data_IF_804146704591
#
_entry.id   IF_804146704591
#
_cell.length_a   1.000
_cell.length_b   1.000
_cell.length_c   1.000
_cell.angle_alpha   90.00
_cell.angle_beta   90.00
_cell.angle_gamma   90.00
#
_symmetry.space_group_name_H-M   'P 1'
#
loop_
_entity.id
_entity.type
_entity.pdbx_description
1 polymer ?
#
# COMPACT_ATOMS: atom_id res chain seq x y z
N UNK A 1 16.09 -17.17 -12.48
CA UNK A 1 15.29 -16.48 -11.37
C UNK A 1 15.17 -17.68 -9.97
N UNK A 2 15.01 -18.77 -10.12
CA UNK A 2 14.98 -19.75 -9.00
C UNK A 2 16.12 -19.69 -7.49
N UNK A 3 17.01 -18.65 -7.47
CA UNK A 3 17.39 -18.33 -6.68
C UNK A 3 17.42 -17.16 -6.13
N UNK A 4 16.49 -16.45 -6.18
CA UNK A 4 16.27 -15.25 -5.50
C UNK A 4 14.96 -15.52 -4.52
N UNK A 5 14.38 -16.06 -4.20
CA UNK A 5 12.99 -16.81 -3.51
C UNK A 5 14.15 -17.20 -1.77
N UNK A 6 15.34 -17.83 -2.11
CA UNK A 6 15.82 -18.13 -0.76
C UNK A 6 16.99 -17.41 -0.27
N UNK A 7 16.84 -15.94 -0.95
CA UNK A 7 18.15 -14.76 -0.31
C UNK A 7 17.37 -13.93 0.39
N UNK A 8 17.86 -13.46 1.04
CA UNK A 8 17.29 -12.79 2.09
C UNK A 8 17.43 -10.73 1.87
N UNK A 9 16.62 -10.16 2.71
CA UNK A 9 16.79 -8.67 1.85
C UNK A 9 17.89 -8.25 1.60
N UNK A 10 18.98 -8.46 2.52
CA UNK A 10 20.23 -7.96 2.92
C UNK A 10 20.78 -8.30 1.54
N UNK A 11 20.97 -9.59 1.21
CA UNK A 11 21.90 -10.50 0.31
C UNK A 11 21.36 -10.33 -1.07
N UNK A 12 19.97 -10.32 -1.28
CA UNK A 12 19.16 -9.64 -2.75
C UNK A 12 19.49 -7.89 -2.82
N UNK A 13 19.95 -7.05 -1.67
CA UNK A 13 20.20 -6.00 -2.23
C UNK A 13 21.76 -5.91 -2.61
N UNK A 14 22.19 -6.45 -2.08
CA UNK A 14 24.01 -6.70 -2.31
C UNK A 14 23.94 -6.97 -4.08
N UNK A 15 23.24 -8.15 -4.26
CA UNK A 15 23.27 -8.98 -5.94
C UNK A 15 22.73 -7.47 -6.93
N UNK A 16 21.62 -7.28 -6.35
CA UNK A 16 20.91 -6.00 -7.60
C UNK A 16 21.69 -4.94 -7.56
N UNK A 17 22.44 -4.71 -6.85
CA UNK A 17 24.35 -3.53 -6.84
C UNK A 17 25.33 -4.26 -7.66
N UNK A 18 25.35 -5.72 -7.46
CA UNK A 18 26.06 -5.52 -8.07
C UNK A 18 25.78 -5.52 -9.53
N UNK A 19 24.57 -6.23 -9.97
CA UNK A 19 24.25 -6.17 -10.88
C UNK A 19 24.47 -4.91 -11.98
N UNK A 20 23.70 -3.79 -11.27
CA UNK A 20 23.94 -2.43 -11.18
C UNK A 20 25.18 -1.75 -11.91
N UNK A 21 26.22 -2.28 -10.98
CA UNK A 21 27.39 -1.37 -11.35
C UNK A 21 28.00 -2.49 -12.11
N UNK A 22 27.88 -4.00 -12.74
CA UNK A 22 29.04 -4.12 -13.60
C UNK A 22 28.11 -3.70 -14.51
N UNK A 23 26.90 -3.14 -14.96
CA UNK A 23 25.55 -2.72 -15.94
C UNK A 23 26.74 -1.35 -16.36
N UNK A 24 26.38 -0.65 -15.07
CA UNK A 24 27.47 0.82 -15.73
C UNK A 24 28.76 0.83 -16.17
N UNK A 25 29.75 -0.07 -15.59
CA UNK A 25 30.62 -0.50 -15.97
C UNK A 25 30.84 -0.57 -17.17
N UNK A 26 30.32 -1.48 -17.60
CA UNK A 26 30.04 -2.45 -18.92
C UNK A 26 29.73 -1.10 -19.89
N UNK A 27 29.14 -0.14 -19.86
CA UNK A 27 27.84 0.97 -20.36
C UNK A 27 29.01 2.26 -21.06
N UNK A 28 30.02 2.28 -19.48
CA UNK A 28 30.90 3.43 -19.50
C UNK A 28 32.20 3.50 -19.84
N UNK A 29 32.72 2.40 -19.29
CA UNK A 29 34.09 2.07 -19.51
C UNK A 29 34.61 0.60 -20.21
N UNK A 30 33.52 -0.08 -20.58
CA UNK A 30 34.09 -1.60 -21.22
C UNK A 30 34.28 -1.06 -22.71
N UNK A 31 32.25 -0.93 -23.48
CA UNK A 31 32.09 -0.35 -24.38
C UNK A 31 32.73 0.59 -25.29
N UNK A 32 33.51 2.10 -24.79
CA UNK A 32 33.92 2.74 -25.39
C UNK A 32 35.47 2.36 -25.73
N UNK A 33 35.94 1.78 -24.64
CA UNK A 33 37.63 1.72 -24.47
C UNK A 33 37.69 -0.25 -25.83
N UNK A 34 36.74 -0.75 -25.99
CA UNK A 34 36.02 -1.26 -27.31
C UNK A 34 36.44 -0.83 -28.74
N UNK A 35 35.58 0.21 -28.42
CA UNK A 35 35.17 0.90 -29.78
C UNK A 35 36.87 1.55 -30.01
N UNK A 36 37.44 2.32 -28.73
CA UNK A 36 38.83 2.32 -29.30
C UNK A 36 39.87 1.79 -29.82
N UNK A 37 39.83 0.51 -29.32
CA UNK A 37 40.70 -0.72 -29.64
C UNK A 37 40.66 -0.99 -31.22
N UNK A 38 39.08 -1.00 -31.37
CA UNK A 38 38.64 -1.53 -33.18
C UNK A 38 39.07 -0.57 -33.79
N UNK A 39 38.99 0.57 -33.12
CA UNK A 39 39.18 2.49 -34.16
C UNK A 39 41.00 1.96 -34.59
N UNK A 40 41.71 2.02 -33.69
CA UNK A 40 43.08 1.57 -33.35
C UNK A 40 43.67 0.94 -34.36
N UNK A 41 42.72 -0.42 -34.02
CA UNK A 41 43.00 -1.88 -35.29
C UNK A 41 43.11 -1.63 -36.59
N UNK A 42 41.91 -1.23 -36.80
CA UNK A 42 41.59 -0.50 -37.98
C UNK A 42 42.24 -0.13 -38.68
N UNK A 43 42.54 1.41 -38.00
CA UNK A 43 43.64 2.41 -38.37
C UNK A 43 45.25 2.27 -38.64
N UNK A 44 45.61 0.81 -37.81
CA UNK A 44 46.87 0.36 -37.98
C UNK A 44 46.87 -0.90 -39.28
N UNK A 45 45.85 -1.56 -39.43
CA UNK A 45 45.32 -2.63 -40.77
C UNK A 45 45.26 -1.89 -41.85
N UNK A 46 44.56 -1.62 -41.93
CA UNK A 46 43.88 -0.62 -43.31
C UNK A 46 45.11 0.66 -43.62
N UNK A 47 45.55 1.35 -42.40
CA UNK A 47 46.53 2.17 -43.01
C UNK A 47 47.51 1.43 -43.31
N UNK A 48 48.28 -0.13 -43.33
CA UNK A 48 48.84 -0.44 -43.99
C UNK A 48 48.74 -1.03 -45.12
N UNK A 49 47.54 -1.32 -45.87
CA UNK A 49 47.02 -1.51 -47.03
C UNK A 49 47.20 -0.38 -48.05
N UNK A 50 46.91 0.50 -47.54
CA UNK A 50 47.13 1.99 -48.71
C UNK A 50 48.13 2.08 -49.26
N UNK A 51 49.80 1.78 -48.93
CA UNK A 51 50.86 2.57 -49.37
C UNK A 51 51.54 0.91 -50.39
N UNK A 52 50.76 0.21 -51.06
CA UNK A 52 51.22 -0.99 -51.87
C UNK A 52 50.08 -0.56 -52.98
N UNK A 53 51.30 -0.11 -54.35
CA UNK A 53 50.61 0.36 -55.63
C UNK A 53 49.86 -0.87 -56.52
N UNK A 54 48.85 -1.13 -57.00
CA UNK A 54 49.04 -0.91 -58.77
C UNK A 54 47.43 -0.53 -59.46
N UNK A 55 48.11 -0.68 -60.70
CA UNK A 55 47.65 0.02 -61.64
C UNK A 55 46.52 0.40 -62.45
N UNK A 56 45.60 1.08 -62.74
CA UNK A 56 43.99 1.62 -63.12
C UNK A 56 44.71 1.34 -65.19
N UNK A 57 43.69 0.11 -65.62
CA UNK A 57 44.35 0.08 -67.18
C UNK A 57 43.32 0.85 -67.36
N UNK A 58 43.31 1.74 -68.81
CA UNK A 58 42.33 2.77 -69.68
C UNK A 58 41.79 1.89 -71.04
N UNK A 59 40.85 1.66 -70.97
CA UNK A 59 40.41 1.91 -72.84
C UNK A 59 38.61 2.11 -72.97
N UNK A 60 38.25 2.68 -73.71
CA UNK A 60 38.54 3.52 -74.38
C UNK A 60 37.35 4.77 -74.96
N UNK A 61 37.84 6.14 -75.53
CA UNK A 61 37.00 6.43 -76.16
C UNK A 61 37.00 8.09 -76.58
N UNK A 62 37.53 8.14 -77.73
CA UNK A 62 37.54 9.42 -78.49
C UNK A 62 37.12 10.70 -78.24
N UNK A 63 37.61 11.85 -79.27
CA UNK A 63 38.60 12.32 -80.14
C UNK A 63 38.46 13.74 -79.58
N UNK A 64 38.94 14.57 -80.34
CA UNK A 64 39.18 15.59 -80.87
C UNK A 64 40.61 16.45 -79.93
N UNK A 65 41.52 17.04 -80.58
CA UNK A 65 42.21 17.67 -81.78
C UNK A 65 43.74 18.67 -81.32
N UNK A 66 44.52 18.16 -82.07
CA UNK A 66 46.16 18.76 -81.39
C UNK A 66 46.19 20.24 -81.10
N UNK A 67 47.10 20.83 -80.82
CA UNK A 67 47.77 21.88 -80.82
C UNK A 67 48.81 22.22 -79.46
N UNK A 68 50.02 22.66 -79.63
CA UNK A 68 50.99 22.61 -79.22
C UNK A 68 51.69 23.78 -78.45
N UNK A 69 52.24 23.39 -76.94
CA UNK A 69 53.26 24.21 -75.82
C UNK A 69 53.02 24.02 -74.47
N UNK A 70 54.06 22.84 -74.01
CA UNK A 70 53.69 22.61 -72.59
C UNK A 70 54.37 23.35 -72.07
N UNK A 71 54.49 24.97 -71.34
CA UNK A 71 55.04 25.73 -70.38
C UNK A 71 54.14 26.18 -69.37
N UNK A 72 54.80 25.66 -67.98
CA UNK A 72 54.78 25.73 -66.83
C UNK A 72 53.32 26.43 -66.06
N UNK A 73 52.32 25.68 -65.68
CA UNK A 73 51.53 25.98 -64.59
C UNK A 73 51.60 25.31 -63.25
N UNK A 74 52.33 25.19 -62.63
CA UNK A 74 52.44 24.03 -61.53
C UNK A 74 50.88 24.80 -60.25
N UNK A 75 50.13 24.28 -61.29
CA UNK A 75 48.37 24.23 -60.55
C UNK A 75 48.33 23.19 -59.42
N UNK A 76 49.09 23.73 -58.34
CA UNK A 76 48.54 22.30 -57.34
C UNK A 76 47.21 21.86 -57.19
N UNK A 77 46.68 20.88 -57.85
CA UNK A 77 45.92 20.22 -57.79
C UNK A 77 45.24 19.37 -56.55
N UNK A 78 44.74 20.22 -55.40
CA UNK A 78 44.06 20.06 -54.71
C UNK A 78 42.59 19.59 -55.02
N UNK A 79 42.45 18.38 -55.09
CA UNK A 79 41.56 17.74 -55.98
C UNK A 79 40.27 17.49 -54.52
N UNK A 80 39.48 19.05 -54.82
CA UNK A 80 38.33 18.45 -53.81
C UNK A 80 37.79 17.49 -54.13
N UNK A 81 37.38 16.94 -53.12
CA UNK A 81 36.03 15.89 -52.87
C UNK A 81 34.94 16.97 -53.70
N UNK A 82 33.92 17.02 -55.00
CA UNK A 82 33.29 18.35 -55.48
C UNK A 82 31.54 17.55 -54.82
N UNK A 83 31.54 17.80 -53.52
CA UNK A 83 30.39 17.61 -53.80
C UNK A 83 29.38 17.84 -53.98
N UNK A 84 28.83 16.83 -55.03
CA UNK A 84 27.65 17.40 -55.77
C UNK A 84 26.19 16.93 -55.10
N UNK A 85 25.24 17.87 -55.30
CA UNK A 85 24.42 18.07 -53.75
C UNK A 85 23.21 17.46 -54.28
N UNK A 86 22.42 16.80 -53.90
CA UNK A 86 21.44 15.96 -54.32
C UNK A 86 20.31 16.01 -54.56
N UNK A 87 19.96 15.18 -55.42
CA UNK A 87 18.59 15.70 -56.47
C UNK A 87 17.60 16.36 -55.42
N UNK A 88 17.21 17.02 -55.81
CA UNK A 88 15.71 17.77 -54.82
C UNK A 88 14.59 16.83 -54.50
N UNK A 89 14.37 16.47 -55.40
CA UNK A 89 13.40 14.80 -54.93
C UNK A 89 13.62 13.91 -53.74
N UNK A 90 15.29 13.67 -54.19
CA UNK A 90 15.85 12.66 -52.81
C UNK A 90 16.33 13.65 -51.41
N UNK A 91 16.11 14.90 -51.79
CA UNK A 91 16.29 15.96 -50.33
C UNK A 91 14.85 16.09 -49.59
N UNK A 92 13.92 16.21 -50.11
CA UNK A 92 12.43 16.30 -50.09
C UNK A 92 12.09 14.62 -49.42
N UNK A 93 12.64 13.65 -49.73
CA UNK A 93 12.48 12.58 -49.38
C UNK A 93 13.42 12.31 -47.97
N UNK A 94 14.25 12.89 -48.10
CA UNK A 94 15.23 12.95 -46.71
C UNK A 94 14.62 13.70 -45.57
N UNK A 95 13.96 15.03 -45.98
CA UNK A 95 13.53 15.83 -44.95
C UNK A 95 12.64 15.20 -44.62
N UNK A 96 11.74 14.53 -44.78
CA UNK A 96 10.00 14.02 -44.38
C UNK A 96 10.88 12.60 -43.77
N UNK A 97 11.55 11.48 -44.00
CA UNK A 97 12.08 10.72 -43.28
C UNK A 97 12.96 11.63 -42.07
N UNK A 98 13.68 12.22 -41.74
CA UNK A 98 14.18 12.82 -40.68
C UNK A 98 13.28 13.64 -40.04
N UNK A 99 12.40 14.34 -40.12
CA UNK A 99 11.23 14.64 -39.36
C UNK A 99 9.97 13.63 -38.83
N UNK A 100 9.95 12.38 -39.55
CA UNK A 100 8.94 11.06 -39.06
C UNK A 100 10.52 10.74 -38.35
N UNK A 101 11.38 10.55 -38.26
CA UNK A 101 13.05 9.98 -37.47
C UNK A 101 12.51 10.77 -35.89
N UNK A 102 12.55 11.84 -35.89
CA UNK A 102 12.38 13.30 -34.86
C UNK A 102 10.81 13.05 -34.04
N UNK A 103 9.55 12.93 -34.96
CA UNK A 103 8.69 12.51 -34.26
C UNK A 103 8.53 11.41 -33.46
N UNK A 104 9.11 9.84 -34.06
CA UNK A 104 9.21 8.61 -33.33
C UNK A 104 9.67 8.66 -32.14
N UNK A 105 10.65 9.36 -32.58
CA UNK A 105 11.84 9.38 -31.08
C UNK A 105 11.19 10.19 -29.85
N UNK A 106 10.38 11.22 -30.25
CA UNK A 106 9.83 11.91 -29.51
C UNK A 106 8.45 10.89 -28.59
N UNK A 107 7.81 10.72 -29.66
CA UNK A 107 7.03 9.58 -29.31
C UNK A 107 6.93 8.69 -28.10
N UNK A 108 8.35 7.79 -28.44
CA UNK A 108 9.26 6.53 -28.12
C UNK A 108 9.30 7.36 -26.51
N UNK A 109 10.08 8.51 -26.51
CA UNK A 109 10.54 9.09 -25.11
C UNK A 109 9.02 9.40 -24.12
N UNK A 110 8.01 9.49 -24.69
CA UNK A 110 6.65 9.70 -23.88
C UNK A 110 6.72 8.72 -23.45
N UNK A 111 6.31 7.52 -24.20
CA UNK A 111 5.81 6.00 -24.46
C UNK A 111 6.74 5.40 -22.35
N UNK A 112 8.41 6.07 -22.95
CA UNK A 112 9.27 5.15 -21.44
C UNK A 112 8.65 5.90 -20.90
N UNK A 113 8.90 7.28 -20.71
CA UNK A 113 8.23 7.68 -19.48
C UNK A 113 7.18 7.44 -18.90
N UNK A 114 5.91 6.93 -19.55
CA UNK A 114 4.51 6.75 -19.07
C UNK A 114 4.78 4.87 -18.50
N UNK A 115 5.72 4.19 -19.14
CA UNK A 115 6.07 2.75 -18.69
C UNK A 115 6.71 3.07 -17.57
N UNK A 116 7.31 3.84 -17.17
CA UNK A 116 8.51 4.24 -15.99
C UNK A 116 7.47 4.43 -15.02
N UNK A 117 6.53 5.59 -15.05
CA UNK A 117 5.35 5.92 -14.28
C UNK A 117 4.55 4.45 -13.65
N UNK A 118 4.11 3.99 -14.59
CA UNK A 118 3.28 2.95 -14.67
C UNK A 118 4.10 1.83 -13.31
N UNK A 119 5.36 1.42 -14.10
CA UNK A 119 5.80 0.71 -13.23
C UNK A 119 5.93 1.14 -11.61
N UNK A 120 6.69 2.18 -11.44
CA UNK A 120 6.39 2.96 -10.53
C UNK A 120 5.15 3.00 -9.65
N UNK A 121 4.06 3.05 -10.64
CA UNK A 121 2.62 2.72 -9.19
C UNK A 121 2.61 1.71 -8.98
N UNK A 122 2.79 -0.01 -10.11
CA UNK A 122 2.89 -1.21 -9.66
C UNK A 122 3.91 -1.07 -8.40
N UNK A 123 5.39 -0.67 -8.44
CA UNK A 123 5.89 -1.37 -7.35
C UNK A 123 5.17 -0.61 -5.93
N UNK A 124 5.04 0.64 -6.31
CA UNK A 124 3.93 1.17 -5.18
C UNK A 124 2.46 0.26 -4.43
N UNK A 125 1.90 0.15 -5.35
CA UNK A 125 0.92 -0.51 -5.23
C UNK A 125 1.13 -2.07 -4.82
N UNK A 126 1.95 -2.81 -4.88
CA UNK A 126 1.92 -4.15 -4.88
C UNK A 126 3.38 -4.58 -4.05
N UNK A 127 4.50 -3.47 -3.78
CA UNK A 127 5.95 -4.07 -3.11
C UNK A 127 5.50 -3.86 -1.56
N UNK A 128 4.31 -3.16 -1.16
CA UNK A 128 3.69 -2.98 0.38
C UNK A 128 3.08 -4.02 0.62
N UNK A 129 2.26 -4.86 -0.53
CA UNK A 129 1.44 -5.81 -0.25
C UNK A 129 2.08 -7.24 0.27
N UNK A 130 1.98 -7.79 1.46
CA UNK A 130 2.08 -9.11 2.06
C UNK A 130 0.94 -10.46 1.63
N UNK A 131 1.37 -10.95 1.09
CA UNK A 131 1.00 -12.33 0.44
C UNK A 131 0.29 -12.98 1.84
N UNK A 132 0.47 -13.14 2.60
CA UNK A 132 -0.16 -14.04 4.02
C UNK A 132 -1.37 -12.78 4.93
N UNK A 133 -1.21 -11.70 4.37
CA UNK A 133 -1.85 -10.51 5.17
C UNK A 133 -3.66 -11.40 4.89
N UNK A 134 -3.77 -11.97 4.27
CA UNK A 134 -5.24 -12.58 3.78
C UNK A 134 -5.46 -13.84 4.56
N UNK A 135 -4.83 -14.45 5.27
CA UNK A 135 -4.47 -15.40 5.50
C UNK A 135 -4.90 -15.44 7.06
N UNK A 136 -3.80 -14.58 7.62
CA UNK A 136 -3.74 -13.76 8.99
C UNK A 136 -4.99 -13.46 9.47
N UNK A 137 -5.66 -12.00 8.74
CA UNK A 137 -7.05 -11.70 8.69
C UNK A 137 -7.84 -12.61 9.05
N UNK A 138 -8.28 -13.75 7.82
CA UNK A 138 -9.08 -15.21 8.08
C UNK A 138 -8.87 -15.84 9.16
N UNK A 139 -7.59 -15.86 9.59
CA UNK A 139 -7.57 -16.65 11.18
C UNK A 139 -8.23 -16.12 12.27
N UNK A 140 -7.57 -14.52 12.32
CA UNK A 140 -8.06 -13.85 13.11
C UNK A 140 -10.00 -13.54 13.45
N UNK A 141 -10.26 -13.32 12.23
CA UNK A 141 -12.15 -13.18 12.35
C UNK A 141 -12.47 -14.67 12.45
N UNK A 142 -11.86 -16.11 11.98
CA UNK A 142 -12.58 -17.23 12.36
C UNK A 142 -12.36 -17.63 13.86
N UNK A 143 -11.15 -17.29 14.77
CA UNK A 143 -10.68 -17.44 15.67
C UNK A 143 -11.95 -17.04 16.62
N UNK A 144 -12.04 -15.49 16.35
CA UNK A 144 -13.15 -15.05 17.06
C UNK A 144 -14.51 -14.70 16.69
N UNK A 145 -14.92 -15.26 15.93
CA UNK A 145 -16.18 -15.31 15.15
C UNK A 145 -16.94 -16.43 15.34
N UNK A 146 -16.05 -17.86 15.59
CA UNK A 146 -16.88 -19.10 16.44
C UNK A 146 -17.67 -18.75 17.06
N UNK A 147 -19.20 -19.54 16.64
CA UNK A 147 -19.78 -19.56 18.13
C UNK A 147 -21.11 -18.45 17.58
N UNK A 148 -20.34 -17.03 17.09
CA UNK A 148 -20.65 -15.52 17.54
C UNK A 148 -22.06 -15.41 16.45
N UNK A 149 -21.85 -16.38 15.59
CA UNK A 149 -23.28 -15.90 14.79
C UNK A 149 -24.57 -16.68 15.28
N UNK A 150 -24.49 -17.59 16.27
CA UNK A 150 -25.47 -18.05 17.07
C UNK A 150 -26.70 -17.51 17.83
N UNK A 151 -25.06 -16.60 18.43
CA UNK A 151 -25.56 -15.18 19.79
C UNK A 151 -26.45 -14.70 19.30
N UNK A 152 -27.75 -14.89 19.79
CA UNK A 152 -28.98 -14.23 19.80
C UNK A 152 -29.45 -13.53 21.02
N UNK A 153 -29.04 -13.61 22.33
CA UNK A 153 -29.54 -13.10 23.40
C UNK A 153 -27.85 -12.66 24.23
N UNK A 154 -28.46 -11.48 25.39
CA UNK A 154 -27.61 -11.03 25.92
C UNK A 154 -26.41 -12.39 26.57
N UNK A 155 -27.04 -13.29 27.18
CA UNK A 155 -26.74 -13.89 28.35
C UNK A 155 -25.64 -15.20 27.10
N UNK A 156 -26.07 -15.66 26.01
CA UNK A 156 -25.40 -16.30 25.34
C UNK A 156 -24.26 -15.54 24.63
N UNK A 157 -24.21 -13.80 24.59
CA UNK A 157 -23.12 -13.02 24.48
C UNK A 157 -22.20 -13.09 25.75
N UNK A 158 -22.53 -13.61 26.72
CA UNK A 158 -21.49 -13.13 27.85
C UNK A 158 -21.19 -14.89 27.93
N UNK A 159 -21.71 -15.99 27.80
CA UNK A 159 -21.64 -17.33 27.26
C UNK A 159 -20.39 -17.01 26.89
N UNK A 160 -20.16 -16.75 25.35
CA UNK A 160 -19.58 -16.74 24.40
C UNK A 160 -18.00 -15.71 24.60
N UNK A 161 -18.41 -15.11 25.41
CA UNK A 161 -16.98 -13.74 25.80
C UNK A 161 -16.37 -14.97 26.72
N UNK A 162 -16.93 -15.88 27.83
CA UNK A 162 -16.02 -16.54 28.56
C UNK A 162 -15.53 -17.25 27.87
N UNK A 163 -16.45 -18.27 26.92
CA UNK A 163 -15.70 -19.41 26.46
C UNK A 163 -14.89 -19.21 25.38
N UNK A 164 -14.75 -18.06 24.28
CA UNK A 164 -14.30 -18.16 23.33
C UNK A 164 -13.43 -16.64 23.16
N UNK A 165 -13.80 -15.71 23.51
CA UNK A 165 -13.39 -14.21 23.42
C UNK A 165 -12.00 -14.21 24.49
N UNK A 166 -12.32 -14.45 25.70
CA UNK A 166 -11.41 -14.78 26.57
C UNK A 166 -10.21 -16.29 26.43
N UNK A 167 -10.86 -16.96 25.98
CA UNK A 167 -9.90 -18.39 25.85
C UNK A 167 -9.00 -17.41 24.28
N UNK A 168 -9.32 -17.31 23.19
CA UNK A 168 -8.45 -16.79 22.22
C UNK A 168 -7.36 -15.40 22.64
N UNK A 169 -8.13 -14.16 23.24
CA UNK A 169 -7.35 -13.28 23.67
C UNK A 169 -6.32 -13.38 24.62
N UNK A 170 -6.52 -14.69 25.59
CA UNK A 170 -5.35 -14.74 26.73
C UNK A 170 -4.21 -15.74 26.47
N UNK A 171 -3.81 -15.63 25.88
CA UNK A 171 -2.83 -17.10 25.62
C UNK A 171 -1.73 -17.46 27.62
N UNK A 172 -1.45 -19.10 27.28
CA UNK A 172 -0.41 -19.39 28.21
C UNK A 172 0.80 -18.28 28.37
N UNK A 173 1.24 -17.89 27.41
CA UNK A 173 2.30 -16.69 27.10
C UNK A 173 2.13 -16.08 27.29
N UNK A 174 2.59 -14.96 27.98
CA UNK A 174 2.33 -13.18 28.67
C UNK A 174 2.12 -12.14 27.40
N UNK A 175 1.35 -11.98 26.88
CA UNK A 175 1.05 -10.69 25.94
C UNK A 175 0.60 -11.47 24.88
N UNK A 176 0.79 -13.11 24.47
CA UNK A 176 0.46 -13.27 23.46
C UNK A 176 -0.93 -13.75 22.90
N UNK A 177 -1.61 -13.72 22.10
CA UNK A 177 -2.64 -14.40 21.64
C UNK A 177 -2.45 -16.11 21.70
N UNK A 178 -3.97 -16.13 21.49
CA UNK A 178 -3.82 -18.42 21.75
C UNK A 178 -2.91 -18.84 20.70
N UNK A 179 -2.95 -18.01 19.37
CA UNK A 179 -2.13 -19.05 17.92
C UNK A 179 -1.08 -18.29 18.51
N UNK A 180 -0.43 -17.40 19.46
CA UNK A 180 1.25 -18.07 20.02
C UNK A 180 2.23 -16.94 19.13
N UNK A 181 1.14 -16.89 17.70
CA UNK A 181 2.62 -15.96 17.00
C UNK A 181 2.12 -14.10 17.08
N UNK A 182 0.57 -14.20 17.28
CA UNK A 182 0.26 -13.11 17.76
C UNK A 182 0.52 -11.59 19.14
N UNK A 183 1.18 -10.81 18.93
CA UNK A 183 1.33 -10.50 20.31
C UNK A 183 -0.24 -9.04 20.61
N UNK A 184 -0.68 -9.35 21.57
CA UNK A 184 -1.75 -8.19 22.05
C UNK A 184 -1.11 -7.36 22.27
N UNK A 185 -1.51 -6.08 21.78
CA UNK A 185 -1.09 -4.35 22.41
C UNK A 185 -2.57 -3.80 23.00
N UNK A 186 -1.63 -3.93 24.06
CA UNK A 186 -2.81 -2.81 25.25
C UNK A 186 -3.87 -3.51 26.10
N UNK A 187 -4.91 -3.80 25.68
CA UNK A 187 -5.98 -4.48 26.43
C UNK A 187 -7.57 -4.28 25.84
N UNK A 188 -8.29 -5.80 25.74
CA UNK A 188 -9.43 -5.25 24.73
C UNK A 188 -10.39 -4.75 25.44
N UNK A 189 -11.21 -3.78 24.98
CA UNK A 189 -12.55 -3.03 25.74
C UNK A 189 -13.44 -3.11 25.26
N UNK A 190 -14.70 -3.62 25.87
CA UNK A 190 -16.25 -3.93 25.92
C UNK A 190 -17.10 -2.30 26.05
N UNK A 191 -17.90 -1.70 24.86
CA UNK A 191 -18.43 -0.66 24.81
C UNK A 191 -19.40 -0.51 25.02
N UNK A 192 -20.49 -0.18 25.67
CA UNK A 192 -21.87 0.03 25.18
C UNK A 192 -22.46 1.55 24.98
N UNK A 193 -23.32 1.54 24.42
CA UNK A 193 -24.27 3.06 24.21
C UNK A 193 -25.40 2.37 24.63
N UNK A 194 -26.19 3.78 25.31
CA UNK A 194 -27.37 3.26 25.59
C UNK A 194 -28.30 4.22 25.62
N UNK A 195 -29.78 4.22 25.68
CA UNK A 195 -30.70 5.42 25.35
C UNK A 195 -31.53 5.80 26.19
N UNK A 196 -31.90 6.86 27.02
CA UNK A 196 -32.07 7.84 27.94
C UNK A 196 -33.78 6.65 28.01
N UNK A 197 -34.39 6.86 29.28
CA UNK A 197 -35.71 6.11 30.03
C UNK A 197 -36.55 7.74 29.84
N UNK A 198 -37.71 7.34 28.99
CA UNK A 198 -38.85 8.35 28.76
C UNK A 198 -38.00 9.11 27.62
N UNK A 199 -37.61 8.26 26.49
CA UNK A 199 -37.06 9.26 25.05
C UNK A 199 -38.02 9.20 24.26
N UNK A 200 -39.55 8.05 24.80
CA UNK A 200 -40.29 8.21 23.38
C UNK A 200 -41.74 9.09 24.31
N UNK A 201 -42.16 9.57 23.06
CA UNK A 201 -43.53 10.37 23.91
C UNK A 201 -44.60 9.56 24.28
N UNK A 202 -45.04 9.03 25.58
CA UNK A 202 -46.03 8.09 26.07
C UNK A 202 -47.22 8.86 25.57
N UNK A 203 -48.14 8.40 25.31
CA UNK A 203 -49.75 9.21 25.50
C UNK A 203 -50.08 8.52 27.13
N UNK A 204 -50.41 10.02 27.82
CA UNK A 204 -51.06 9.65 28.87
C UNK A 204 -51.73 8.42 29.31
N UNK A 205 -52.47 7.96 28.60
CA UNK A 205 -53.48 6.92 28.91
C UNK A 205 -52.75 5.47 28.99
N UNK A 206 -51.70 5.59 28.59
CA UNK A 206 -50.28 4.55 28.79
C UNK A 206 -49.28 4.64 29.73
N UNK A 207 -49.19 5.88 30.24
CA UNK A 207 -48.52 6.15 31.06
C UNK A 207 -48.95 5.28 32.88
N UNK A 208 -50.07 4.72 32.64
CA UNK A 208 -50.23 4.01 33.92
C UNK A 208 -50.13 2.46 34.09
N UNK A 209 -50.08 1.87 32.93
CA UNK A 209 -49.39 0.59 32.45
C UNK A 209 -48.10 0.36 31.96
N UNK A 210 -47.28 1.20 31.48
CA UNK A 210 -45.90 0.97 30.85
C UNK A 210 -44.93 1.64 32.15
N UNK A 211 -43.96 0.71 32.99
CA UNK A 211 -43.57 1.13 33.60
C UNK A 211 -41.15 1.69 32.27
N UNK A 212 -41.84 2.85 32.31
CA UNK A 212 -40.69 3.25 30.79
C UNK A 212 -40.94 3.27 29.81
N UNK A 213 -40.35 3.92 28.88
CA UNK A 213 -40.22 3.99 27.76
C UNK A 213 -39.16 4.27 26.67
N UNK A 214 -38.31 3.33 25.76
CA UNK A 214 -37.52 3.92 24.75
C UNK A 214 -37.32 3.68 23.85
N UNK A 215 -36.71 4.62 23.13
CA UNK A 215 -37.28 5.04 21.71
C UNK A 215 -36.03 4.23 21.00
N UNK A 216 -35.63 3.76 19.58
CA UNK A 216 -34.68 3.56 18.69
C UNK A 216 -33.46 4.31 19.44
N UNK A 217 -32.70 3.57 18.90
CA UNK A 217 -31.06 4.67 19.21
C UNK A 217 -30.93 6.02 18.04
N UNK A 218 -31.09 7.26 18.58
CA UNK A 218 -30.74 8.41 18.01
C UNK A 218 -29.40 8.81 18.66
N UNK A 219 -28.51 9.85 18.06
CA UNK A 219 -27.37 10.77 18.93
C UNK A 219 -28.68 11.97 19.66
N UNK A 220 -29.63 11.98 19.53
CA UNK A 220 -30.08 12.87 20.59
C UNK A 220 -31.03 12.16 21.70
N UNK A 221 -31.17 11.19 21.43
CA UNK A 221 -31.59 10.37 22.95
C UNK A 221 -30.91 9.51 23.38
N UNK A 222 -29.81 9.64 22.89
CA UNK A 222 -28.26 8.87 23.75
C UNK A 222 -28.03 9.18 25.43
N UNK A 223 -28.24 8.60 26.27
CA UNK A 223 -27.93 8.47 27.54
C UNK A 223 -25.96 8.64 27.96
N UNK A 224 -25.92 10.33 28.65
CA UNK A 224 -24.59 10.91 28.82
C UNK A 224 -24.21 10.88 30.18
N UNK A 225 -25.42 9.95 31.38
CA UNK A 225 -25.25 10.52 32.59
C UNK A 225 -24.45 9.33 33.35
N UNK A 226 -23.58 9.87 34.36
CA UNK A 226 -23.31 8.87 35.25
C UNK A 226 -23.81 8.25 36.24
N UNK A 227 -23.75 6.60 36.35
CA UNK A 227 -23.95 5.92 36.99
C UNK A 227 -22.76 5.00 38.31
N UNK A 228 -24.03 4.94 38.88
CA UNK A 228 -23.09 3.82 39.89
C UNK A 228 -23.56 2.64 39.11
N UNK A 229 -22.66 1.08 40.57
CA UNK A 229 -23.41 -0.29 39.97
C UNK A 229 -24.77 -0.03 40.05
N UNK A 230 -25.00 -1.43 39.07
CA UNK A 230 -26.06 -1.76 38.61
C UNK A 230 -27.02 -0.70 38.04
N UNK A 231 -26.41 0.52 37.28
CA UNK A 231 -27.17 1.52 36.58
C UNK A 231 -27.69 2.54 37.95
N UNK A 232 -27.72 2.47 38.81
CA UNK A 232 -27.54 3.67 40.16
C UNK A 232 -27.35 4.67 40.20
N UNK A 233 -27.81 5.68 39.92
CA UNK A 233 -27.65 7.30 40.02
C UNK A 233 -27.13 7.84 41.20
N UNK A 234 -28.04 6.99 42.21
CA UNK A 234 -27.35 7.50 43.80
C UNK A 234 -26.00 6.71 44.24
N UNK A 235 -25.40 5.65 43.80
CA UNK A 235 -24.76 5.30 44.36
C UNK A 235 -23.16 5.37 43.05
N UNK A 236 -23.01 6.73 43.02
CA UNK A 236 -21.51 6.94 42.51
C UNK A 236 -20.18 7.29 43.23
N UNK A 237 -20.75 6.69 44.69
CA UNK A 237 -19.61 6.87 45.72
C UNK A 237 -18.52 5.61 45.83
N UNK A 238 -18.63 4.29 45.17
CA UNK A 238 -18.12 3.67 45.15
C UNK A 238 -16.45 3.44 44.82
N UNK A 239 -15.50 3.45 45.34
CA UNK A 239 -14.21 3.83 44.72
C UNK A 239 -13.49 2.41 43.97
N UNK A 240 -14.07 1.52 43.39
CA UNK A 240 -13.93 0.54 42.89
C UNK A 240 -13.51 0.88 41.83
N UNK A 241 -12.51 -0.10 40.97
CA UNK A 241 -11.63 -0.18 39.70
C UNK A 241 -12.99 -0.15 38.68
N UNK A 242 -14.03 -0.79 38.98
CA UNK A 242 -15.53 -1.08 38.41
C UNK A 242 -15.54 -0.14 37.99
N UNK A 243 -15.97 1.58 38.96
CA UNK A 243 -16.74 2.64 38.82
C UNK A 243 -16.78 3.39 37.37
N UNK A 244 -15.44 3.12 36.76
CA UNK A 244 -15.31 3.65 35.48
C UNK A 244 -16.22 2.76 34.27
N UNK A 245 -17.06 1.76 34.62
CA UNK A 245 -17.44 0.72 33.38
C UNK A 245 -19.00 1.61 33.66
N UNK A 246 -19.09 2.57 34.69
CA UNK A 246 -20.54 3.04 34.76
C UNK A 246 -20.97 4.57 34.15
N UNK A 247 -19.52 5.60 34.41
CA UNK A 247 -19.25 6.31 33.91
C UNK A 247 -19.21 6.58 32.72
N UNK A 248 -20.24 7.73 31.78
CA UNK A 248 -19.67 8.13 30.12
C UNK A 248 -18.89 8.60 29.73
N UNK A 249 -17.65 8.16 29.06
CA UNK A 249 -17.13 8.40 28.15
C UNK A 249 -17.39 9.68 27.18
N UNK A 250 -16.83 11.05 26.73
CA UNK A 250 -17.30 11.11 25.84
C UNK A 250 -16.22 11.52 24.34
N UNK A 251 -16.64 11.29 23.20
CA UNK A 251 -15.85 11.02 22.24
C UNK A 251 -14.39 11.91 22.27
N UNK A 252 -14.77 13.25 22.58
CA UNK A 252 -13.23 14.13 22.97
C UNK A 252 -12.21 13.04 23.77
N UNK A 253 -12.86 13.05 24.85
CA UNK A 253 -12.17 12.38 25.68
C UNK A 253 -11.17 11.17 25.29
N UNK A 254 -11.84 9.74 24.84
CA UNK A 254 -11.45 8.75 24.27
C UNK A 254 -10.46 8.93 22.92
N UNK A 255 -10.80 10.10 22.14
CA UNK A 255 -10.42 10.38 20.92
C UNK A 255 -11.22 9.13 20.26
N UNK A 256 -12.31 8.97 20.15
CA UNK A 256 -13.21 7.93 19.40
C UNK A 256 -13.42 8.78 18.13
N UNK A 257 -13.84 7.53 17.04
CA UNK A 257 -14.09 8.37 15.72
C UNK A 257 -15.83 7.21 15.86
N UNK A 258 -16.37 8.03 14.97
CA UNK A 258 -17.69 7.61 14.63
C UNK A 258 -18.01 6.30 14.01
N UNK A 259 -18.19 5.35 13.90
CA UNK A 259 -18.78 3.64 13.34
C UNK A 259 -19.69 3.44 13.23
N UNK A 260 -19.95 3.13 11.34
CA UNK A 260 -21.13 2.81 10.71
C UNK A 260 -21.64 1.46 11.70
N UNK A 261 -22.00 0.77 11.86
CA UNK A 261 -23.20 -0.38 12.08
C UNK A 261 -24.36 -0.44 11.10
N UNK A 262 -24.90 -2.06 11.37
CA UNK A 262 -26.34 -2.54 9.98
C UNK A 262 -27.15 -1.19 10.62
N UNK A 263 -27.59 -0.37 11.87
CA UNK A 263 -28.63 0.05 12.09
C UNK A 263 -28.85 1.71 12.03
N UNK A 264 -27.40 1.72 12.28
CA UNK A 264 -27.03 3.30 12.22
C UNK A 264 -25.43 3.75 12.60
N UNK A 265 -25.58 4.96 12.58
CA UNK A 265 -24.05 5.66 12.85
C UNK A 265 -24.29 5.63 14.65
N UNK A 266 -22.78 5.23 15.54
CA UNK A 266 -22.58 5.09 16.79
C UNK A 266 -21.29 6.23 16.82
N UNK A 267 -21.84 7.03 17.52
CA UNK A 267 -20.19 8.39 18.23
C UNK A 267 -19.45 7.34 18.80
N UNK A 268 -17.79 7.99 18.78
CA UNK A 268 -16.65 7.34 19.67
C UNK A 268 -17.56 7.10 21.09
N UNK A 269 -18.22 8.24 21.90
CA UNK A 269 -18.63 7.75 23.08
C UNK A 269 -19.24 6.64 23.46
N UNK A 270 -19.25 6.58 25.03
CA UNK A 270 -20.14 5.57 25.50
C UNK A 270 -19.24 5.15 27.16
N UNK A 271 -19.99 4.11 27.39
CA UNK A 271 -19.63 3.32 28.81
C UNK A 271 -18.99 2.37 27.99
N UNK A 272 -17.30 2.17 28.84
CA UNK A 272 -16.14 1.35 28.36
C UNK A 272 -15.80 0.77 29.76
N UNK A 273 -15.36 -0.55 29.05
CA UNK A 273 -14.28 -1.42 30.21
C UNK A 273 -13.72 -1.89 29.44
N UNK A 274 -12.49 -1.50 30.08
CA UNK A 274 -11.42 -2.43 29.99
C UNK A 274 -11.10 -4.00 30.48
N UNK A 275 -11.38 -5.05 29.78
CA UNK A 275 -10.96 -6.14 29.61
C UNK A 275 -9.29 -6.15 30.18
N UNK A 276 -9.09 -6.85 31.25
CA UNK A 276 -7.45 -6.43 32.04
C UNK A 276 -6.59 -7.03 31.12
N UNK A 277 -5.55 -7.37 31.75
CA UNK A 277 -3.99 -8.26 30.97
C UNK A 277 -4.36 -9.57 31.22
N UNK A 278 -5.76 -9.93 32.64
CA UNK A 278 -5.30 -11.62 32.67
C UNK A 278 -6.04 -12.20 32.16
N UNK A 279 -6.54 -13.62 32.31
CA UNK A 279 -7.58 -14.14 31.87
C UNK A 279 -8.80 -14.27 32.99
N UNK A 280 -8.39 -14.88 33.94
CA UNK A 280 -8.71 -14.67 35.38
C UNK A 280 -9.63 -13.32 35.96
N UNK A 281 -8.57 -12.42 35.60
CA UNK A 281 -9.77 -10.86 36.33
C UNK A 281 -10.22 -10.81 35.02
N UNK A 282 -10.41 -10.98 34.20
CA UNK A 282 -11.75 -10.51 32.97
C UNK A 282 -12.64 -11.61 33.20
N UNK A 283 -12.40 -12.98 33.38
CA UNK A 283 -13.49 -13.14 33.42
C UNK A 283 -13.99 -13.44 34.86
N UNK A 284 -13.63 -12.90 35.85
CA UNK A 284 -14.44 -12.56 37.22
C UNK A 284 -14.90 -11.25 37.02
N UNK A 285 -14.32 -10.17 35.87
CA UNK A 285 -15.04 -9.35 35.49
C UNK A 285 -16.44 -9.51 34.74
N UNK A 286 -16.31 -10.18 33.65
CA UNK A 286 -17.42 -10.39 33.07
C UNK A 286 -18.74 -11.53 33.33
N UNK A 287 -18.57 -11.92 34.78
CA UNK A 287 -19.48 -12.63 36.22
C UNK A 287 -20.42 -11.63 36.67
N UNK A 288 -19.25 -11.01 37.10
CA UNK A 288 -19.67 -9.54 37.95
C UNK A 288 -20.87 -8.55 36.90
N UNK A 289 -20.45 -8.36 35.79
CA UNK A 289 -20.74 -7.47 34.57
C UNK A 289 -22.40 -8.09 34.67
N UNK A 290 -22.24 -9.16 34.16
CA UNK A 290 -23.08 -10.61 33.98
C UNK A 290 -24.37 -10.33 34.91
N UNK A 291 -23.67 -10.64 36.29
CA UNK A 291 -24.88 -10.77 37.67
C UNK A 291 -25.43 -9.08 38.08
N UNK A 292 -24.71 -7.91 37.75
CA UNK A 292 -25.19 -6.92 37.90
C UNK A 292 -26.02 -6.35 36.96
N UNK A 293 -26.35 -6.96 35.84
CA UNK A 293 -27.20 -6.87 34.27
C UNK A 293 -27.01 -5.93 33.88
N UNK A 294 -25.48 -5.29 33.41
CA UNK A 294 -25.01 -4.31 32.38
C UNK A 294 -25.52 -4.22 31.73
N UNK A 295 -26.57 -5.25 31.06
CA UNK A 295 -26.97 -4.67 29.50
C UNK A 295 -28.12 -3.41 29.88
N UNK A 296 -28.77 -3.30 31.20
CA UNK A 296 -29.63 -2.85 31.79
C UNK A 296 -31.37 -2.74 30.99
N UNK A 297 -31.33 -2.79 29.82
CA UNK A 297 -32.39 -2.60 28.62
C UNK A 297 -32.48 -3.33 27.56
N UNK A 298 -33.28 -3.58 26.74
CA UNK A 298 -33.11 -4.35 25.69
C UNK A 298 -33.07 -3.43 24.51
N UNK A 299 -32.72 -2.24 24.59
CA UNK A 299 -32.31 -0.96 23.58
C UNK A 299 -30.72 -0.80 23.56
N UNK A 300 -30.38 -1.68 24.34
CA UNK A 300 -28.59 -0.93 23.79
C UNK A 300 -27.61 -1.66 23.22
N UNK A 301 -26.71 -0.61 22.70
CA UNK A 301 -25.69 -1.59 21.61
C UNK A 301 -24.80 -1.70 21.89
N UNK A 302 -24.04 -2.82 21.81
CA UNK A 302 -22.67 -3.70 22.22
C UNK A 302 -21.39 -3.30 21.23
N UNK A 303 -20.41 -3.11 21.10
CA UNK A 303 -19.39 -2.91 20.40
C UNK A 303 -18.11 -3.70 21.44
N UNK A 304 -17.32 -4.71 21.28
CA UNK A 304 -16.09 -5.23 21.72
C UNK A 304 -15.11 -4.96 20.50
N UNK A 305 -14.27 -4.56 21.15
CA UNK A 305 -13.15 -4.00 20.82
C UNK A 305 -11.18 -4.35 21.15
#
# INVERSE_FOLDING_TARGET
MLYGLRYGRASSLKWLISMAVSFLESMFVTQPLKVLGFAAFFALVLKRVEDEEEPVAPLPGCLSSPGPSALFRARRNSRKDVYQPPLAADFEKMKTTHLKEQKAFALIREILAYLGFLWMLLLVAYGQRDPNAYHFNRHLEHSFTQGFSAVLGFQEFFTWANTTLVSNLYSHHSGFITDGNSKLVGSAQIRQVRVREGSCPLAPQLRASLDGCRAPYSMDVEDLSDYGEGWNASALNNSNRFSQAWQYQSQSQRRGYPIWGKLTVYPGGGYVVPLGTDRQSTSRFLETVQSQNWKGSPSSAFSAW
#
